data_IF_482980006774
#
_entry.id   IF_482980006774
#
_cell.length_a   1.000
_cell.length_b   1.000
_cell.length_c   1.000
_cell.angle_alpha   90.00
_cell.angle_beta   90.00
_cell.angle_gamma   90.00
#
_symmetry.space_group_name_H-M   'P 1'
#
loop_
_entity.id
_entity.type
_entity.pdbx_description
1 polymer ?
#
# COMPACT_ATOMS: atom_id res chain seq x y z
N UNK A 1 -1.89 -15.97 5.05
CA UNK A 1 -2.82 -15.45 5.18
C UNK A 1 -3.30 -14.29 4.28
N UNK A 2 -4.61 -14.09 4.09
CA UNK A 2 -4.97 -12.70 2.90
C UNK A 2 -4.49 -11.35 3.39
N UNK A 3 -3.80 -10.59 2.65
CA UNK A 3 -3.42 -9.17 2.97
C UNK A 3 -5.21 -8.29 3.46
N UNK A 4 -5.28 -8.06 4.69
CA UNK A 4 -6.17 -7.34 5.50
C UNK A 4 -5.65 -5.77 5.90
N UNK A 5 -6.03 -4.82 5.21
CA UNK A 5 -5.41 -3.59 5.02
C UNK A 5 -6.21 -3.46 6.70
N UNK A 6 -7.57 -3.42 7.11
CA UNK A 6 -7.89 -3.11 8.11
C UNK A 6 -6.64 -3.52 9.25
N UNK A 7 -7.11 -5.22 9.69
CA UNK A 7 -5.45 -5.54 10.68
C UNK A 7 -4.42 -4.61 10.19
N UNK A 8 -3.50 -4.83 9.52
CA UNK A 8 -2.10 -3.93 9.33
C UNK A 8 -2.33 -2.80 9.15
N UNK A 9 -3.61 -1.58 9.28
CA UNK A 9 -2.97 -0.36 10.07
C UNK A 9 -3.41 -0.28 11.68
N UNK A 10 -4.06 -1.11 12.08
CA UNK A 10 -4.21 -1.69 13.64
C UNK A 10 -3.14 -2.28 14.44
N UNK A 11 -1.83 -2.76 13.49
CA UNK A 11 -0.54 -3.09 14.20
C UNK A 11 0.22 -2.07 13.90
N UNK A 12 0.32 -0.97 13.31
CA UNK A 12 1.09 0.12 12.58
C UNK A 12 1.27 1.45 13.80
N UNK A 13 0.24 1.55 14.77
CA UNK A 13 -0.33 2.71 15.67
C UNK A 13 0.05 2.60 16.86
N UNK A 14 1.34 2.44 17.08
CA UNK A 14 1.08 2.36 19.42
C UNK A 14 0.71 3.98 19.46
N UNK A 15 0.41 3.26 20.51
CA UNK A 15 -0.35 4.51 21.63
C UNK A 15 0.40 5.61 21.03
N UNK A 16 -0.05 7.06 20.74
CA UNK A 16 0.19 8.39 20.99
C UNK A 16 0.87 8.67 19.62
N UNK A 17 1.06 7.57 18.81
CA UNK A 17 1.69 8.42 17.28
C UNK A 17 0.31 8.52 16.48
N UNK A 18 0.86 9.21 15.53
CA UNK A 18 0.01 10.04 14.26
C UNK A 18 0.05 8.64 13.12
N UNK A 19 -0.82 8.09 12.94
CA UNK A 19 -1.99 6.70 11.94
C UNK A 19 -0.73 7.26 10.70
N UNK A 20 -0.64 8.64 10.31
CA UNK A 20 0.46 8.48 8.95
C UNK A 20 1.56 8.97 8.95
N UNK A 21 2.13 9.33 10.43
CA UNK A 21 3.65 9.24 10.31
C UNK A 21 3.97 7.44 10.66
N UNK A 22 3.39 6.83 11.43
CA UNK A 22 4.01 5.57 11.67
C UNK A 22 3.81 4.76 10.27
N UNK A 23 2.75 5.07 9.29
CA UNK A 23 2.38 4.45 7.60
C UNK A 23 3.54 4.78 6.83
N UNK A 24 4.15 5.74 7.14
CA UNK A 24 5.24 6.58 6.61
C UNK A 24 6.24 5.84 6.74
N UNK A 25 6.58 5.39 7.72
CA UNK A 25 7.88 5.06 8.61
C UNK A 25 7.68 3.91 8.23
N UNK A 26 6.70 2.98 8.24
CA UNK A 26 6.60 1.54 7.21
C UNK A 26 7.58 1.52 5.71
N UNK A 27 6.49 2.89 5.17
CA UNK A 27 6.79 2.68 4.12
C UNK A 27 8.07 3.19 3.15
N UNK A 28 8.87 3.90 4.37
CA UNK A 28 10.12 4.00 3.92
C UNK A 28 11.03 3.06 4.74
N UNK A 29 10.99 2.42 5.49
CA UNK A 29 11.33 1.04 5.57
C UNK A 29 10.91 -0.16 4.30
N UNK A 30 10.08 -0.09 3.84
CA UNK A 30 10.02 -1.23 2.72
C UNK A 30 10.87 -0.37 1.22
N UNK A 31 10.66 0.55 1.40
CA UNK A 31 11.64 1.10 -0.11
C UNK A 31 12.97 1.16 0.42
N UNK A 32 13.42 0.90 1.38
CA UNK A 32 15.25 1.24 1.90
C UNK A 32 15.41 -0.59 1.89
N UNK A 33 14.28 -1.24 1.88
CA UNK A 33 15.02 -3.04 1.98
C UNK A 33 14.41 -3.62 1.00
N UNK A 34 14.23 -3.07 -0.40
CA UNK A 34 13.94 -3.96 -1.56
C UNK A 34 13.85 -2.93 -2.43
N UNK A 35 14.77 -2.74 -3.88
CA UNK A 35 14.74 -1.81 -4.91
C UNK A 35 13.73 -2.21 -5.93
N UNK A 36 12.37 -3.02 -5.76
CA UNK A 36 11.47 -3.24 -6.32
C UNK A 36 10.00 -1.75 -6.00
N UNK A 37 10.44 -0.82 -4.93
CA UNK A 37 9.38 -0.36 -4.35
C UNK A 37 10.69 0.90 -4.62
N UNK A 38 9.70 2.11 -4.95
CA UNK A 38 10.39 3.24 -4.75
C UNK A 38 9.45 4.55 -3.90
N UNK A 39 10.22 5.67 -3.77
CA UNK A 39 9.38 6.95 -3.44
C UNK A 39 9.88 7.95 -4.10
N UNK A 40 8.97 8.58 -4.54
CA UNK A 40 9.15 9.84 -5.49
C UNK A 40 8.71 10.96 -4.83
N UNK A 41 9.57 11.83 -4.43
CA UNK A 41 9.20 13.26 -4.20
C UNK A 41 9.32 14.43 -4.25
N UNK A 42 8.43 15.40 -4.43
CA UNK A 42 8.07 16.31 -5.91
C UNK A 42 7.29 17.40 -5.18
N UNK A 43 7.31 18.94 -5.70
CA UNK A 43 6.61 19.54 -4.82
C UNK A 43 5.20 20.09 -5.65
N UNK A 44 4.36 20.38 -5.55
CA UNK A 44 3.34 20.98 -6.09
C UNK A 44 2.61 22.35 -5.44
N UNK A 45 2.81 23.47 -5.82
CA UNK A 45 2.73 24.84 -5.65
C UNK A 45 3.33 24.90 -4.19
N UNK A 46 2.66 24.81 -3.05
CA UNK A 46 3.57 25.01 -1.15
C UNK A 46 3.98 24.25 -1.16
N UNK A 47 2.98 22.67 -1.70
CA UNK A 47 2.81 21.42 -0.55
C UNK A 47 4.37 20.79 -1.01
N UNK A 48 4.61 19.63 -0.03
CA UNK A 48 5.59 18.72 -0.41
C UNK A 48 5.12 17.38 -0.29
N UNK A 49 4.87 16.56 -1.44
CA UNK A 49 4.13 15.15 -1.64
C UNK A 49 5.85 14.11 -1.56
N UNK A 50 4.99 13.37 -1.05
CA UNK A 50 5.94 12.19 -1.38
C UNK A 50 5.19 10.95 -1.79
N UNK A 51 5.10 10.43 -2.78
CA UNK A 51 4.36 9.18 -3.40
C UNK A 51 5.12 7.91 -3.28
N UNK A 52 5.07 6.67 -2.86
CA UNK A 52 5.25 5.37 -2.89
C UNK A 52 4.76 4.38 -3.87
N UNK A 53 5.53 3.97 -4.39
CA UNK A 53 4.75 3.11 -6.02
C UNK A 53 5.91 1.88 -6.20
N UNK A 54 5.87 1.27 -6.78
CA UNK A 54 6.36 0.24 -7.11
C UNK A 54 6.54 -0.04 -9.09
N UNK A 55 7.69 -0.36 -9.72
CA UNK A 55 7.74 -1.09 -11.07
C UNK A 55 7.49 -2.40 -11.58
N UNK A 56 8.40 -3.07 -11.12
CA UNK A 56 8.04 -4.38 -11.27
C UNK A 56 8.54 -5.04 -10.15
N UNK A 57 7.35 -6.16 -9.13
CA UNK A 57 7.28 -5.96 -8.04
C UNK A 57 6.82 -7.50 -7.88
N UNK A 58 7.55 -8.44 -8.12
CA UNK A 58 6.57 -9.63 -7.85
C UNK A 58 5.71 -10.23 -6.89
N UNK A 59 4.61 -11.04 -6.54
CA UNK A 59 4.13 -11.91 -5.63
C UNK A 59 4.94 -11.38 -4.31
N UNK A 60 5.83 -12.23 -4.72
CA UNK A 60 6.51 -12.25 -2.87
C UNK A 60 7.09 -11.04 -2.15
N UNK A 61 7.52 -10.11 -3.35
CA UNK A 61 8.19 -8.93 -2.55
C UNK A 61 6.98 -8.36 -1.77
N UNK A 62 5.43 -8.07 -2.32
CA UNK A 62 4.18 -7.95 -1.16
C UNK A 62 4.02 -8.49 -0.48
N UNK A 63 4.35 -9.95 -0.43
CA UNK A 63 4.03 -10.79 0.70
C UNK A 63 5.09 -10.72 1.76
N UNK A 64 6.41 -10.61 1.15
CA UNK A 64 7.00 -10.51 2.72
C UNK A 64 7.60 -8.98 3.05
N UNK A 65 7.25 -7.94 2.48
CA UNK A 65 7.17 -7.14 3.04
C UNK A 65 5.95 -5.99 3.52
N UNK A 66 4.99 -6.80 2.92
CA UNK A 66 3.48 -6.77 3.25
C UNK A 66 3.60 -5.17 2.83
N UNK A 67 3.99 -5.12 1.32
CA UNK A 67 3.71 -3.62 0.67
C UNK A 67 2.69 -3.57 -0.19
N UNK A 68 1.47 -3.77 -0.01
CA UNK A 68 0.03 -4.26 -1.20
C UNK A 68 -0.47 -2.54 -1.26
N UNK A 69 -0.25 -1.59 -0.31
CA UNK A 69 -0.58 0.04 0.07
C UNK A 69 0.63 0.40 -0.81
N UNK A 70 1.40 0.38 -0.81
CA UNK A 70 2.51 1.05 -2.11
C UNK A 70 2.73 1.28 -3.46
N UNK A 71 0.89 0.97 -3.66
CA UNK A 71 0.27 1.53 -5.09
C UNK A 71 -0.20 2.82 -5.19
N UNK A 72 0.49 3.89 -5.14
CA UNK A 72 0.34 5.07 -5.17
C UNK A 72 -0.13 5.47 -4.03
N UNK A 73 0.32 5.26 -2.46
CA UNK A 73 0.05 5.94 -1.20
C UNK A 73 0.81 7.15 -1.42
N UNK A 74 -0.01 7.94 -1.05
CA UNK A 74 0.68 9.63 -1.07
C UNK A 74 0.89 10.19 0.31
N UNK A 75 1.79 11.06 0.67
CA UNK A 75 1.98 12.14 2.03
C UNK A 75 1.86 13.25 1.41
N UNK A 76 1.08 14.36 1.69
CA UNK A 76 1.12 15.52 1.53
C UNK A 76 1.59 16.27 2.70
N UNK A 77 2.78 16.93 2.62
CA UNK A 77 2.86 18.29 4.09
C UNK A 77 2.34 19.38 3.06
N UNK A 78 1.37 20.44 4.10
CA UNK A 78 1.18 21.33 3.80
C UNK A 78 2.26 22.36 4.09
N UNK A 79 1.86 23.36 3.95
CA UNK A 79 2.72 24.77 4.39
C UNK A 79 2.15 25.01 5.98
N UNK A 80 1.27 24.90 6.24
CA UNK A 80 1.15 25.23 7.93
C UNK A 80 1.37 23.76 8.98
N UNK A 81 2.23 22.89 8.28
CA UNK A 81 2.85 21.80 8.87
C UNK A 81 1.97 20.30 8.91
N UNK A 82 0.96 20.64 8.86
CA UNK A 82 -0.18 19.40 8.74
C UNK A 82 0.25 18.39 7.48
N UNK A 83 0.53 17.02 7.71
CA UNK A 83 0.92 15.70 7.02
C UNK A 83 -0.32 14.91 6.82
N UNK A 84 -1.00 15.00 5.57
CA UNK A 84 -2.02 14.14 4.99
C UNK A 84 -1.41 13.25 4.42
N UNK A 85 -3.01 12.24 4.26
CA UNK A 85 -2.23 11.20 3.18
C UNK A 85 -3.35 10.45 2.90
N UNK A 86 -3.42 10.30 1.62
CA UNK A 86 -4.14 9.59 0.77
C UNK A 86 -3.70 7.74 0.31
N UNK A 87 -4.57 6.97 0.34
CA UNK A 87 -4.92 5.62 0.13
C UNK A 87 -5.23 5.80 -0.95
N UNK A 88 -4.81 5.16 -1.88
CA UNK A 88 -4.96 4.36 -3.38
C UNK A 88 -5.27 3.01 -3.30
N UNK A 89 -6.48 2.42 -4.23
CA UNK A 89 -6.42 0.86 -3.82
C UNK A 89 -5.44 0.16 -4.42
N UNK A 90 -5.13 -0.79 -3.11
CA UNK A 90 -4.02 -1.99 -2.45
C UNK A 90 -3.96 -2.65 -3.78
N UNK A 91 -2.20 -3.14 -3.89
CA UNK A 91 -2.31 -4.16 -4.63
C UNK A 91 -2.96 -5.56 -4.70
N UNK A 92 -3.85 -5.61 -5.63
CA UNK A 92 -4.34 -7.18 -5.83
C UNK A 92 -4.22 -7.58 -7.02
N UNK A 93 -3.99 -9.09 -7.57
CA UNK A 93 -3.64 -9.76 -8.14
C UNK A 93 -4.64 -10.69 -8.95
N UNK A 94 -4.55 -10.72 -9.68
CA UNK A 94 -5.62 -11.95 -10.47
C UNK A 94 -5.60 -13.41 -10.12
N UNK A 95 -6.71 -13.93 -9.86
CA UNK A 95 -6.62 -15.43 -10.01
C UNK A 95 -5.80 -16.22 -10.39
N UNK A 96 -5.15 -16.97 -9.48
CA UNK A 96 -4.07 -17.94 -9.64
C UNK A 96 -2.73 -17.50 -9.76
N UNK A 97 -2.52 -15.48 -10.14
CA UNK A 97 -1.05 -15.01 -10.38
C UNK A 97 -0.02 -15.32 -8.92
N UNK A 98 -0.59 -14.93 -7.50
CA UNK A 98 0.33 -15.47 -6.87
C UNK A 98 -0.26 -16.71 -5.98
N UNK A 99 -0.15 -17.29 -4.63
CA UNK A 99 0.00 -18.33 -3.84
C UNK A 99 -1.56 -17.91 -3.29
N UNK A 100 -1.75 -16.65 -2.54
CA UNK A 100 -3.03 -16.66 -1.54
C UNK A 100 -4.02 -16.56 -2.88
N UNK A 101 -3.96 -15.83 -4.08
CA UNK A 101 -4.77 -15.83 -5.21
C UNK A 101 -5.19 -17.43 -5.97
N UNK A 102 -4.62 -18.58 -5.52
CA UNK A 102 -4.90 -19.86 -6.33
C UNK A 102 -6.40 -20.18 -6.00
N UNK A 103 -7.61 -20.16 -6.12
CA UNK A 103 -8.66 -20.65 -6.52
C UNK A 103 -8.75 -21.75 -5.26
N UNK A 104 -7.66 -22.74 -4.56
CA UNK A 104 -8.12 -23.52 -3.82
C UNK A 104 -7.86 -22.93 -2.67
N UNK A 105 -7.14 -22.11 -2.69
CA UNK A 105 -6.99 -21.26 -1.23
C UNK A 105 -8.19 -20.22 -0.81
N UNK A 106 -9.02 -19.83 -1.89
CA UNK A 106 -10.21 -19.30 -2.11
C UNK A 106 -11.36 -19.93 -1.88
N UNK A 107 -11.21 -21.23 -1.93
CA UNK A 107 -12.64 -22.33 -1.65
C UNK A 107 -13.65 -21.77 -0.65
N UNK A 108 -13.41 -21.58 0.18
CA UNK A 108 -14.05 -21.19 1.61
C UNK A 108 -14.17 -19.65 1.85
N UNK A 109 -13.95 -19.49 1.03
CA UNK A 109 -14.18 -17.83 0.87
C UNK A 109 -15.43 -17.40 0.17
N UNK A 110 -16.19 -16.52 0.77
CA UNK A 110 -17.01 -15.83 0.25
C UNK A 110 -17.08 -14.65 -1.07
N UNK A 111 -17.53 -14.83 -2.32
CA UNK A 111 -17.68 -13.78 -2.56
C UNK A 111 -18.58 -12.64 -2.41
N UNK A 112 -17.83 -11.42 -2.24
CA UNK A 112 -18.75 -10.06 -1.94
C UNK A 112 -19.54 -9.74 -2.91
N UNK A 113 -18.37 -9.31 -4.00
CA UNK A 113 -19.48 -8.39 -5.00
C UNK A 113 -18.24 -8.52 -6.21
N UNK A 114 -18.39 -8.27 -7.96
CA UNK A 114 -17.74 -8.29 -8.95
C UNK A 114 -18.22 -7.11 -9.29
N UNK A 115 -16.90 -6.24 -9.86
CA UNK A 115 -16.76 -5.15 -10.45
C UNK A 115 -16.51 -5.17 -11.92
N UNK A 116 -17.64 -3.92 -12.72
CA UNK A 116 -16.45 -4.53 -14.25
C UNK A 116 -15.35 -3.60 -14.21
N UNK A 117 -14.17 -4.49 -14.66
CA UNK A 117 -13.04 -3.46 -14.68
C UNK A 117 -12.64 -2.93 -15.98
N UNK A 118 -13.46 -1.48 -15.89
CA UNK A 118 -13.17 -0.72 -16.95
C UNK A 118 -11.80 -0.44 -17.14
N UNK A 119 -10.93 -0.09 -18.67
CA UNK A 119 -10.25 0.15 -19.06
C UNK A 119 -9.60 1.35 -19.77
N UNK A 120 -9.18 2.17 -18.73
CA UNK A 120 -9.05 3.33 -18.30
C UNK A 120 -7.89 4.04 -19.26
#
# INVERSE_FOLDING_TARGET
MPYRPREFFKKLTPEGESPAENLKRFADGVVSQSGEFFKKTFRVENAALEVYSYLNAPCEAFEKLNAHELRGLTFVKTPEGETKHFLSLHKFFNLGECEEYKLQNLKGLKLLEVYEKLDG
#
